data_IF_711362836191
#
_entry.id   IF_711362836191
#
_cell.length_a   1.000
_cell.length_b   1.000
_cell.length_c   1.000
_cell.angle_alpha   90.00
_cell.angle_beta   90.00
_cell.angle_gamma   90.00
#
_symmetry.space_group_name_H-M   'P 1'
#
loop_
_entity.id
_entity.type
_entity.pdbx_description
1 polymer ?
#
# COMPACT_ATOMS: atom_id res chain seq x y z
N UNK A 1 -27.56 9.44 3.83
CA UNK A 1 -26.01 10.03 4.04
C UNK A 1 -25.10 9.53 4.92
N UNK A 2 -23.67 9.49 4.51
CA UNK A 2 -22.35 8.59 4.38
C UNK A 2 -21.90 9.82 5.56
N UNK A 3 -21.23 8.71 6.54
CA UNK A 3 -20.08 9.59 7.28
C UNK A 3 -19.14 8.42 8.03
N UNK A 4 -17.86 8.49 7.87
CA UNK A 4 -16.86 7.27 7.98
C UNK A 4 -15.69 8.27 7.93
N UNK A 5 -15.50 8.91 8.79
CA UNK A 5 -14.74 10.44 9.02
C UNK A 5 -15.42 11.49 8.39
N UNK A 6 -15.27 12.66 9.64
CA UNK A 6 -16.04 13.67 10.00
C UNK A 6 -17.21 12.87 9.97
N UNK A 7 -17.86 13.38 11.84
CA UNK A 7 -18.83 13.41 12.26
C UNK A 7 -20.03 12.73 11.43
N UNK A 8 -20.11 11.42 11.04
CA UNK A 8 -21.39 10.77 11.43
C UNK A 8 -22.32 10.86 12.71
N UNK A 9 -23.31 11.16 12.49
CA UNK A 9 -24.14 11.20 13.68
C UNK A 9 -25.99 10.72 13.03
N UNK A 10 -26.60 9.65 14.15
CA UNK A 10 -27.44 8.95 14.03
C UNK A 10 -28.54 9.22 14.79
N UNK A 11 -29.47 9.85 15.01
CA UNK A 11 -29.82 10.14 16.22
C UNK A 11 -29.86 10.70 17.42
N UNK A 12 -29.75 10.33 18.02
CA UNK A 12 -29.29 11.40 20.07
C UNK A 12 -28.92 10.12 20.29
N UNK A 13 -27.19 9.89 20.32
CA UNK A 13 -26.52 8.17 20.92
C UNK A 13 -26.48 8.70 22.53
N UNK A 14 -26.27 9.99 23.12
CA UNK A 14 -26.39 10.74 24.31
C UNK A 14 -27.22 10.26 24.64
N UNK A 15 -28.58 10.66 24.91
CA UNK A 15 -29.67 10.47 25.59
C UNK A 15 -30.64 9.43 25.94
N UNK A 16 -30.08 8.35 24.33
CA UNK A 16 -30.50 6.61 24.39
C UNK A 16 -29.02 5.84 25.51
N UNK A 17 -28.31 6.65 25.35
CA UNK A 17 -26.99 5.61 26.18
C UNK A 17 -27.08 5.89 27.67
N UNK A 18 -27.91 7.09 28.02
CA UNK A 18 -27.93 7.79 29.35
C UNK A 18 -28.98 6.79 30.06
N UNK A 19 -30.15 6.80 29.01
CA UNK A 19 -31.28 6.09 29.31
C UNK A 19 -31.52 4.11 29.46
N UNK A 20 -30.11 4.20 28.88
CA UNK A 20 -30.20 2.60 29.11
C UNK A 20 -29.74 2.13 30.39
N UNK A 21 -30.78 0.72 30.37
CA UNK A 21 -30.53 0.00 31.82
C UNK A 21 -29.22 -0.99 32.08
N UNK A 22 -29.00 -0.63 30.84
CA UNK A 22 -27.00 -1.46 30.97
C UNK A 22 -26.36 -0.62 29.77
N UNK A 23 -25.03 -0.38 30.42
CA UNK A 23 -24.08 0.25 29.25
C UNK A 23 -22.94 -0.54 29.28
N UNK A 24 -22.32 -0.26 28.44
CA UNK A 24 -20.29 -0.33 28.32
C UNK A 24 -20.49 0.65 27.69
N UNK A 25 -18.68 1.28 28.53
CA UNK A 25 -17.89 2.04 28.27
C UNK A 25 -16.79 1.81 28.77
N UNK A 26 -16.07 1.32 27.55
CA UNK A 26 -14.65 0.84 27.65
C UNK A 26 -13.73 1.29 26.54
N UNK A 27 -12.40 1.44 26.91
CA UNK A 27 -11.25 1.72 25.72
C UNK A 27 -10.47 0.58 25.07
N UNK A 28 -10.37 0.53 24.01
CA UNK A 28 -9.72 -1.16 23.47
C UNK A 28 -9.03 -0.35 22.55
N UNK A 29 -7.65 -0.90 22.88
CA UNK A 29 -6.06 -0.54 21.77
C UNK A 29 -5.87 -1.84 20.70
N UNK A 30 -5.37 -1.47 19.39
CA UNK A 30 -4.95 -2.58 18.75
C UNK A 30 -3.21 -1.75 18.22
N UNK A 31 -2.13 -2.93 18.07
CA UNK A 31 -1.19 -2.60 17.99
C UNK A 31 -0.84 -2.39 16.59
N UNK A 32 0.02 -1.81 16.21
CA UNK A 32 0.89 -1.92 14.85
C UNK A 32 0.88 -3.61 14.61
N UNK A 33 0.69 -3.34 13.18
CA UNK A 33 0.70 -5.08 12.78
C UNK A 33 0.84 -4.78 11.29
N UNK A 34 2.09 -6.05 10.99
CA UNK A 34 2.86 -5.69 9.79
C UNK A 34 1.80 -7.00 8.84
N UNK A 35 2.07 -7.00 7.35
CA UNK A 35 1.11 -7.85 6.42
C UNK A 35 1.87 -9.25 6.44
N UNK A 36 3.36 -8.68 6.33
CA UNK A 36 4.34 -10.22 6.47
C UNK A 36 3.99 -11.37 5.17
N UNK A 37 3.48 -10.71 4.23
CA UNK A 37 3.48 -12.22 2.98
C UNK A 37 4.73 -12.89 3.03
N UNK A 38 4.83 -14.11 2.92
CA UNK A 38 5.80 -14.87 2.50
C UNK A 38 6.82 -14.71 1.49
N UNK A 39 6.56 -14.02 0.50
CA UNK A 39 6.98 -13.49 -0.73
C UNK A 39 7.34 -12.01 -0.64
N UNK A 40 8.61 -11.34 0.05
CA UNK A 40 8.97 -10.28 0.25
C UNK A 40 8.72 -9.37 -1.19
N UNK A 41 8.79 -8.02 -1.13
CA UNK A 41 8.63 -7.17 -1.60
C UNK A 41 9.81 -6.63 -2.70
N UNK A 42 9.44 -7.01 -4.01
CA UNK A 42 10.68 -6.78 -5.21
C UNK A 42 10.26 -6.54 -6.55
N UNK A 43 11.09 -5.72 -6.99
CA UNK A 43 10.63 -5.25 -8.37
C UNK A 43 11.85 -5.58 -9.12
N UNK A 44 11.93 -6.02 -10.28
CA UNK A 44 12.18 -5.98 -11.56
C UNK A 44 11.80 -5.09 -12.46
N UNK A 45 12.68 -4.15 -12.83
CA UNK A 45 12.86 -2.68 -14.27
C UNK A 45 13.68 -3.05 -15.00
N UNK A 46 13.32 -2.34 -16.24
CA UNK A 46 14.08 -2.50 -17.39
C UNK A 46 13.50 -1.29 -18.64
N UNK A 47 14.09 -0.71 -19.15
CA UNK A 47 14.09 0.38 -19.99
C UNK A 47 14.34 -0.07 -21.37
N UNK A 48 13.41 0.06 -22.24
CA UNK A 48 14.11 -0.16 -23.93
C UNK A 48 13.08 1.06 -24.59
N UNK A 49 14.04 1.58 -25.71
CA UNK A 49 13.43 2.21 -26.23
C UNK A 49 12.49 3.36 -25.72
N UNK A 50 12.72 3.94 -24.60
CA UNK A 50 12.16 4.93 -23.75
C UNK A 50 10.90 4.69 -22.81
N UNK A 51 10.25 3.45 -23.08
CA UNK A 51 9.63 2.62 -22.32
C UNK A 51 9.91 1.86 -21.21
N UNK A 52 9.18 2.11 -20.36
CA UNK A 52 9.34 1.33 -18.81
C UNK A 52 8.57 0.35 -18.95
N UNK A 53 9.84 -0.98 -18.67
CA UNK A 53 9.03 -2.29 -17.98
C UNK A 53 9.23 -2.73 -16.76
N UNK A 54 8.52 -3.41 -15.68
CA UNK A 54 8.37 -3.65 -14.22
C UNK A 54 7.91 -4.76 -14.31
N UNK A 55 8.43 -5.97 -13.82
CA UNK A 55 8.09 -6.84 -12.99
C UNK A 55 7.72 -6.77 -11.25
N UNK A 56 6.34 -6.44 -10.59
CA UNK A 56 6.41 -6.25 -9.43
C UNK A 56 5.46 -6.69 -8.86
N UNK A 57 5.70 -7.18 -7.64
CA UNK A 57 5.34 -8.04 -6.30
C UNK A 57 3.77 -6.78 -5.97
N UNK A 58 2.78 -7.26 -6.86
CA UNK A 58 1.53 -5.81 -6.71
C UNK A 58 0.28 -6.54 -7.17
N UNK A 59 -0.49 -6.08 -5.86
CA UNK A 59 -1.94 -6.35 -5.98
C UNK A 59 -2.85 -5.47 -6.95
N UNK A 60 -2.10 -4.52 -7.51
CA UNK A 60 -2.39 -3.20 -7.83
C UNK A 60 -1.00 -2.89 -9.18
N UNK A 61 -1.73 -3.77 -10.23
CA UNK A 61 -1.12 -3.41 -11.52
C UNK A 61 -1.33 -1.88 -11.97
N UNK A 62 -2.77 -1.27 -11.98
CA UNK A 62 -3.18 -0.19 -12.90
C UNK A 62 -2.36 1.09 -11.98
N UNK A 63 -2.76 1.29 -10.12
CA UNK A 63 -1.97 1.79 -9.71
C UNK A 63 -0.42 1.91 -9.72
N UNK A 64 0.12 1.16 -10.09
CA UNK A 64 1.29 1.18 -10.15
C UNK A 64 1.93 1.70 -11.72
N UNK A 65 1.10 1.27 -12.50
CA UNK A 65 0.97 1.84 -13.98
C UNK A 65 1.17 3.46 -13.82
N UNK A 66 0.08 3.62 -13.40
CA UNK A 66 -0.29 5.70 -12.93
C UNK A 66 1.02 6.49 -12.02
N UNK A 67 1.08 5.62 -11.32
CA UNK A 67 2.22 6.15 -10.44
C UNK A 67 3.53 6.30 -11.20
N UNK A 68 3.99 5.33 -11.80
CA UNK A 68 5.56 5.31 -12.27
C UNK A 68 5.60 5.97 -13.60
N UNK A 69 4.28 5.97 -13.91
CA UNK A 69 4.07 6.99 -15.62
C UNK A 69 4.27 8.86 -14.91
N UNK A 70 2.98 8.70 -13.56
CA UNK A 70 3.53 9.74 -12.74
C UNK A 70 5.37 10.50 -12.73
N UNK A 71 5.54 9.49 -12.13
CA UNK A 71 6.94 9.57 -11.33
C UNK A 71 8.11 10.25 -12.61
N UNK A 72 7.96 9.48 -13.61
CA UNK A 72 9.16 9.51 -14.66
C UNK A 72 8.82 10.12 -15.90
N UNK A 73 7.39 11.32 -16.05
CA UNK A 73 7.22 11.63 -17.00
C UNK A 73 6.72 11.01 -18.11
N UNK A 74 6.07 10.05 -17.86
CA UNK A 74 5.87 8.85 -19.15
C UNK A 74 4.02 9.29 -19.34
N UNK A 75 3.84 8.80 -20.57
CA UNK A 75 2.41 8.56 -20.63
C UNK A 75 2.01 7.20 -20.24
N UNK A 76 0.69 6.54 -19.78
CA UNK A 76 0.85 5.71 -19.28
C UNK A 76 1.28 4.63 -20.41
N UNK A 77 0.78 4.67 -21.29
CA UNK A 77 0.92 3.24 -22.55
C UNK A 77 2.88 3.25 -22.69
N UNK A 78 3.19 3.84 -22.11
CA UNK A 78 5.18 4.24 -22.38
C UNK A 78 5.22 3.39 -20.91
N UNK A 79 4.68 2.85 -19.95
CA UNK A 79 5.00 2.06 -18.67
C UNK A 79 4.03 0.90 -18.80
N UNK A 80 4.62 -0.13 -18.32
CA UNK A 80 3.93 -1.35 -18.50
C UNK A 80 4.86 -2.48 -17.34
N UNK A 81 3.24 -2.41 -16.42
CA UNK A 81 3.45 -3.06 -15.22
C UNK A 81 3.23 -4.56 -15.22
N UNK A 82 3.95 -5.51 -15.01
CA UNK A 82 3.35 -7.14 -15.07
C UNK A 82 3.11 -7.74 -13.86
N UNK A 83 2.35 -8.16 -13.56
CA UNK A 83 2.67 -9.17 -11.74
C UNK A 83 1.32 -10.19 -12.02
N UNK A 84 1.99 -11.46 -12.59
CA UNK A 84 1.46 -12.70 -12.89
C UNK A 84 1.02 -13.33 -11.90
N UNK A 85 1.67 -13.23 -11.12
CA UNK A 85 1.83 -14.10 -10.14
C UNK A 85 2.13 -13.65 -8.60
N UNK A 86 1.75 -13.44 -7.47
CA UNK A 86 2.00 -12.87 -6.11
C UNK A 86 1.60 -14.21 -5.45
N UNK A 87 2.97 -13.98 -4.40
CA UNK A 87 2.89 -14.37 -2.81
C UNK A 87 2.30 -13.88 -1.82
N UNK A 88 1.21 -13.76 -2.57
CA UNK A 88 0.19 -12.11 -1.87
C UNK A 88 0.56 -11.61 -1.23
N UNK A 89 -0.26 -10.62 -0.63
CA UNK A 89 0.41 -9.42 0.06
C UNK A 89 -0.43 -8.83 1.30
N UNK A 90 -1.93 -9.27 1.34
CA UNK A 90 -2.91 -8.96 2.56
C UNK A 90 -3.08 -7.48 2.60
N UNK A 91 -3.31 -6.68 1.73
CA UNK A 91 -3.31 -5.49 1.54
C UNK A 91 -1.87 -4.85 1.37
N UNK A 92 -0.57 -4.83 1.84
CA UNK A 92 0.33 -4.58 1.56
C UNK A 92 0.85 -4.35 0.35
N UNK A 93 0.72 -5.11 -1.04
CA UNK A 93 0.95 -4.94 -2.07
C UNK A 93 -0.32 -3.76 -2.83
N UNK A 94 -1.17 -3.25 -2.42
CA UNK A 94 -1.76 -2.89 -3.15
C UNK A 94 -1.17 -1.10 -3.25
N UNK A 95 -0.44 -0.70 -3.26
CA UNK A 95 0.12 0.66 -3.24
C UNK A 95 1.50 0.64 -4.06
N UNK A 96 2.07 1.51 -4.68
CA UNK A 96 3.99 0.99 -5.37
C UNK A 96 4.52 1.66 -3.68
N UNK A 97 5.60 0.89 -2.99
CA UNK A 97 6.64 1.29 -2.14
C UNK A 97 7.63 1.87 -3.03
N UNK A 98 8.49 2.75 -2.28
CA UNK A 98 9.49 3.34 -2.99
C UNK A 98 10.71 2.43 -3.24
N UNK A 99 10.30 1.17 -2.97
CA UNK A 99 11.67 0.37 -3.64
C UNK A 99 11.41 0.50 -5.38
N UNK A 100 10.14 0.54 -5.44
CA UNK A 100 9.87 -0.13 -7.33
C UNK A 100 10.38 1.08 -8.05
N UNK A 101 9.97 2.54 -7.54
CA UNK A 101 10.85 3.35 -7.87
C UNK A 101 12.42 3.68 -8.11
N UNK A 102 12.87 3.31 -6.84
CA UNK A 102 14.55 3.07 -6.64
C UNK A 102 14.66 2.07 -7.75
N UNK A 103 14.17 1.02 -8.16
CA UNK A 103 14.58 0.12 -9.12
C UNK A 103 14.36 0.46 -10.74
N UNK A 104 13.25 1.04 -10.66
CA UNK A 104 12.83 1.88 -12.57
C UNK A 104 14.34 3.03 -12.49
N UNK A 105 14.61 3.81 -11.34
CA UNK A 105 15.38 4.94 -11.61
C UNK A 105 16.85 4.16 -11.74
N UNK A 106 16.83 3.08 -11.11
CA UNK A 106 18.63 2.58 -11.27
C UNK A 106 18.67 1.77 -12.70
N UNK A 107 17.27 1.09 -12.58
CA UNK A 107 17.60 0.73 -14.41
C UNK A 107 17.83 1.90 -15.80
N UNK A 108 17.50 2.97 -15.20
CA UNK A 108 17.41 4.26 -16.31
C UNK A 108 19.31 4.56 -16.40
N UNK A 109 19.30 4.77 -15.48
CA UNK A 109 20.98 5.59 -14.85
C UNK A 109 22.00 4.22 -15.18
N UNK A 110 21.88 3.15 -14.91
CA UNK A 110 22.53 1.92 -15.62
C UNK A 110 22.49 1.53 -17.03
N UNK A 111 21.28 2.27 -17.55
CA UNK A 111 21.08 1.22 -19.19
C UNK A 111 21.01 0.22 -19.02
N UNK A 112 20.63 -1.04 -17.68
CA UNK A 112 20.54 -2.49 -17.34
C UNK A 112 19.32 -2.60 -16.85
N UNK A 113 18.93 -3.76 -16.85
CA UNK A 113 18.10 -4.22 -16.10
C UNK A 113 18.37 -4.48 -14.41
N UNK A 114 17.40 -4.31 -13.55
CA UNK A 114 17.67 -3.85 -12.10
C UNK A 114 16.21 -4.47 -11.48
N UNK A 115 17.07 -5.74 -10.55
CA UNK A 115 15.98 -6.35 -9.63
C UNK A 115 16.79 -5.42 -8.05
N UNK A 116 15.55 -5.39 -7.49
CA UNK A 116 15.78 -5.25 -5.86
C UNK A 116 14.58 -5.46 -5.61
N UNK A 117 15.03 -6.35 -4.51
CA UNK A 117 14.13 -7.07 -3.26
C UNK A 117 14.75 -6.51 -2.18
N UNK A 118 13.57 -6.09 -0.98
CA UNK A 118 13.58 -5.59 0.18
C UNK A 118 14.28 -6.78 1.15
N UNK A 119 14.77 -6.74 2.03
CA UNK A 119 15.15 -7.65 3.06
C UNK A 119 13.84 -8.12 3.93
N UNK A 120 13.61 -8.81 4.36
CA UNK A 120 12.06 -9.24 5.41
C UNK A 120 12.51 -8.14 6.77
N UNK A 121 13.60 -7.77 7.09
CA UNK A 121 13.67 -6.19 8.02
C UNK A 121 13.56 -5.31 8.03
N UNK A 122 13.55 -5.27 6.37
CA UNK A 122 13.27 -3.56 5.93
C UNK A 122 12.04 -3.71 5.52
N UNK A 123 11.21 -4.66 5.07
CA UNK A 123 9.48 -4.08 5.19
C UNK A 123 9.34 -3.89 6.20
N UNK A 124 9.28 -4.01 7.52
CA UNK A 124 8.74 -3.53 8.98
C UNK A 124 8.66 -2.06 8.70
N UNK A 125 9.66 -1.41 8.20
CA UNK A 125 10.15 0.20 7.96
C UNK A 125 9.72 1.16 6.65
N UNK A 126 9.81 0.24 5.79
CA UNK A 126 9.74 0.79 4.06
C UNK A 126 8.37 0.33 3.33
N UNK A 127 7.53 0.02 4.04
CA UNK A 127 6.26 -0.83 3.67
C UNK A 127 5.19 -0.28 4.84
N UNK A 128 3.98 -0.19 3.96
CA UNK A 128 2.62 -0.45 5.31
C UNK A 128 2.74 -1.33 6.13
N UNK A 129 2.09 -0.69 7.12
CA UNK A 129 1.46 -1.41 8.07
C UNK A 129 -0.09 -0.67 8.85
N UNK A 130 -0.64 -1.78 9.09
CA UNK A 130 -1.82 -1.42 10.20
C UNK A 130 -1.56 -0.11 11.10
N UNK A 131 -2.02 1.32 11.49
CA UNK A 131 -1.98 1.95 12.63
C UNK A 131 -2.11 0.99 13.59
N UNK A 132 -1.55 2.06 14.56
CA UNK A 132 -2.34 1.74 15.90
C UNK A 132 -3.60 1.94 16.02
N UNK A 133 -4.66 1.80 16.88
CA UNK A 133 -6.17 2.08 16.79
C UNK A 133 -6.28 2.45 18.55
N UNK A 134 -6.75 3.36 18.68
CA UNK A 134 -7.73 3.53 20.36
C UNK A 134 -8.92 3.73 20.43
N UNK A 135 -10.08 2.80 20.71
CA UNK A 135 -11.20 2.97 20.09
C UNK A 135 -12.02 3.24 21.46
N UNK A 136 -12.73 4.26 21.87
CA UNK A 136 -13.58 4.24 23.46
C UNK A 136 -14.86 3.74 22.75
N UNK A 137 -15.34 2.87 22.94
CA UNK A 137 -16.99 2.39 22.64
C UNK A 137 -17.93 2.33 23.85
#
# INVERSE_FOLDING_TARGET
PRGGGAGHNRGNPDSAFQSAKVKVDQTYTTPVEVHNPMEMHASTAWWQEGKLFVYESTQGVVNHRNLLANVFDLSPDRVEVRAPFIGSGFGGKLWPWPHSVAACAAAQVTGRPVQLVLPRAQMFTTVGHRPETRQRL
#
